data_IF_134213452036
#
_entry.id   IF_134213452036
#
_cell.length_a   1.000
_cell.length_b   1.000
_cell.length_c   1.000
_cell.angle_alpha   90.00
_cell.angle_beta   90.00
_cell.angle_gamma   90.00
#
_symmetry.space_group_name_H-M   'P 1'
#
loop_
_entity.id
_entity.type
_entity.pdbx_description
1 polymer ?
#
# COMPACT_ATOMS: atom_id res chain seq x y z
N UNK A 1 4.68 4.25 -15.06
CA UNK A 1 3.35 3.75 -15.82
C UNK A 1 2.55 4.51 -16.62
N UNK A 2 2.40 4.34 -17.72
CA UNK A 2 1.15 5.52 -18.47
C UNK A 2 -0.15 4.33 -18.83
N UNK A 3 -0.85 3.74 -18.20
CA UNK A 3 -1.66 2.33 -18.37
C UNK A 3 -2.83 3.88 -17.95
N UNK A 4 -3.79 4.29 -18.91
CA UNK A 4 -5.01 4.68 -18.41
C UNK A 4 -5.56 4.32 -17.68
N UNK A 5 -6.59 4.82 -16.91
CA UNK A 5 -7.14 4.39 -15.77
C UNK A 5 -8.32 3.62 -16.40
N UNK A 6 -8.85 2.42 -15.29
CA UNK A 6 -9.98 1.91 -15.54
C UNK A 6 -11.27 2.92 -15.66
N UNK A 7 -11.84 2.07 -16.56
CA UNK A 7 -13.66 3.16 -16.83
C UNK A 7 -14.44 3.06 -15.71
N UNK A 8 -14.76 2.03 -15.08
CA UNK A 8 -15.60 2.06 -14.22
C UNK A 8 -14.95 1.67 -12.95
N UNK A 9 -15.98 2.08 -11.87
CA UNK A 9 -15.44 1.88 -10.37
C UNK A 9 -15.18 0.53 -9.94
N UNK A 10 -15.95 -0.26 -10.47
CA UNK A 10 -15.23 -1.67 -9.89
C UNK A 10 -13.77 -1.91 -10.55
N UNK A 11 -13.68 -1.81 -11.87
CA UNK A 11 -12.10 -1.97 -11.68
C UNK A 11 -11.18 -1.12 -11.49
N UNK A 12 -11.41 0.37 -11.32
CA UNK A 12 -10.57 1.01 -10.16
C UNK A 12 -10.42 0.38 -8.65
N UNK A 13 -11.31 0.25 -8.13
CA UNK A 13 -11.45 -0.41 -6.86
C UNK A 13 -10.33 -2.15 -6.59
N UNK A 14 -10.62 -2.59 -8.18
CA UNK A 14 -9.48 -4.06 -7.81
C UNK A 14 -8.56 -3.46 -8.46
N UNK A 15 -8.04 -2.68 -8.99
CA UNK A 15 -6.54 -2.21 -9.70
C UNK A 15 -6.06 -1.59 -8.13
N UNK A 16 -6.67 -0.49 -7.97
CA UNK A 16 -6.34 0.13 -6.58
C UNK A 16 -6.15 -0.87 -5.53
N UNK A 17 -7.11 -1.23 -5.17
CA UNK A 17 -6.92 -2.45 -3.73
C UNK A 17 -4.94 -3.78 -3.80
N UNK A 18 -5.21 -3.86 -5.62
CA UNK A 18 -3.74 -4.29 -5.74
C UNK A 18 -2.52 -3.55 -5.66
N UNK A 19 -2.86 -2.15 -5.70
CA UNK A 19 -2.07 -1.09 -5.59
C UNK A 19 -1.34 -1.06 -4.26
N UNK A 20 -2.68 -1.07 -3.08
CA UNK A 20 -2.27 -1.01 -2.21
C UNK A 20 -1.07 -1.92 -1.38
N UNK A 21 -1.49 -3.47 -2.19
CA UNK A 21 -1.48 -4.94 -1.65
C UNK A 21 0.25 -4.64 -1.88
N UNK A 22 0.95 -3.76 -3.00
CA UNK A 22 1.61 -3.59 -3.16
C UNK A 22 2.82 -2.66 -2.73
N UNK A 23 1.84 -1.51 -1.95
CA UNK A 23 2.58 -0.35 -1.63
C UNK A 23 2.65 -0.85 0.17
N UNK A 24 2.08 -1.75 0.56
CA UNK A 24 2.07 -2.41 1.76
C UNK A 24 3.48 -3.19 1.64
N UNK A 25 3.91 -4.20 0.56
CA UNK A 25 5.21 -4.36 0.75
C UNK A 25 6.20 -3.67 0.70
N UNK A 26 6.14 -2.23 0.00
CA UNK A 26 7.26 -1.59 -0.46
C UNK A 26 7.64 -0.84 0.92
N UNK A 27 6.43 -0.42 1.59
CA UNK A 27 6.67 0.43 3.07
C UNK A 27 7.57 -0.45 3.92
N UNK A 28 7.21 -2.23 3.62
CA UNK A 28 7.40 -3.11 4.69
C UNK A 28 9.18 -3.22 4.27
N UNK A 29 9.69 -3.33 2.94
CA UNK A 29 10.99 -3.40 2.66
C UNK A 29 11.42 -2.04 3.24
N UNK A 30 10.81 -1.18 2.70
CA UNK A 30 11.53 0.45 3.25
C UNK A 30 12.07 0.50 4.72
N UNK A 31 10.79 -0.03 5.81
CA UNK A 31 11.27 -0.44 7.27
C UNK A 31 12.79 -1.07 7.44
N UNK A 32 12.70 -2.32 7.10
CA UNK A 32 13.31 -3.01 6.71
C UNK A 32 15.51 -2.59 6.50
N UNK A 33 15.24 -1.66 5.57
CA UNK A 33 16.24 -1.00 5.01
C UNK A 33 16.78 0.36 5.78
N UNK A 34 15.54 1.26 6.22
CA UNK A 34 15.63 1.44 7.83
C UNK A 34 16.33 1.49 8.88
N UNK A 35 15.62 -0.01 9.05
CA UNK A 35 16.53 -0.83 10.44
C UNK A 35 17.98 -1.04 10.16
N UNK A 36 18.38 -1.32 8.86
CA UNK A 36 19.26 -1.66 8.57
C UNK A 36 21.00 -0.64 8.77
N UNK A 37 19.95 0.67 8.37
CA UNK A 37 21.20 1.90 8.15
C UNK A 37 20.93 2.62 10.33
N UNK A 38 19.99 1.92 11.10
CA UNK A 38 20.30 2.36 12.46
C UNK A 38 18.59 3.42 12.37
N UNK A 39 18.09 3.88 11.65
CA UNK A 39 17.32 4.94 11.19
C UNK A 39 15.82 4.39 11.83
N UNK A 40 15.73 3.99 13.11
CA UNK A 40 14.25 3.26 13.35
C UNK A 40 13.08 4.44 13.86
N UNK A 41 13.19 6.09 13.50
CA UNK A 41 12.12 6.81 13.91
C UNK A 41 11.42 6.69 12.12
N UNK A 42 12.34 6.17 11.70
CA UNK A 42 11.82 6.22 9.90
C UNK A 42 11.17 4.89 9.52
N UNK A 43 12.08 3.54 9.98
CA UNK A 43 10.84 2.54 10.55
C UNK A 43 10.24 2.51 10.83
N UNK A 44 9.40 2.69 12.17
CA UNK A 44 8.05 3.22 12.78
C UNK A 44 7.21 3.84 11.60
N UNK A 45 7.84 5.17 10.82
CA UNK A 45 7.01 5.14 10.13
C UNK A 45 6.73 4.75 8.86
N UNK A 46 7.95 3.93 8.35
CA UNK A 46 7.64 3.21 7.22
C UNK A 46 6.37 2.14 8.02
N UNK A 47 6.36 1.71 8.84
CA UNK A 47 5.39 0.50 9.60
C UNK A 47 3.71 1.05 9.75
N UNK A 48 4.14 2.40 10.02
CA UNK A 48 2.75 3.07 10.22
C UNK A 48 2.03 3.39 8.41
N UNK A 49 2.94 3.72 7.44
CA UNK A 49 2.58 3.82 6.72
C UNK A 49 2.06 2.34 5.56
N UNK A 50 3.15 1.12 5.97
CA UNK A 50 2.42 0.09 5.68
C UNK A 50 1.09 -0.66 6.48
N UNK A 51 0.20 0.14 7.42
CA UNK A 51 -0.77 -0.24 8.00
C UNK A 51 -1.68 0.21 7.53
N UNK A 52 -1.20 1.65 7.28
CA UNK A 52 -2.59 2.55 6.93
C UNK A 52 -3.22 1.90 4.99
N UNK A 53 -1.68 1.50 4.22
CA UNK A 53 -2.01 0.94 2.93
C UNK A 53 -3.15 -0.38 3.15
N UNK A 54 -2.77 -1.78 4.17
CA UNK A 54 -3.46 -2.37 4.38
C UNK A 54 -4.78 -2.13 4.51
N UNK A 55 -5.29 -0.97 5.42
CA UNK A 55 -6.16 -0.66 6.03
C UNK A 55 -7.24 0.07 4.50
N UNK A 56 -6.57 0.81 3.55
CA UNK A 56 -7.04 1.27 2.68
C UNK A 56 -7.47 -0.06 1.54
N UNK A 57 -6.69 -0.94 1.81
CA UNK A 57 -6.72 -2.44 0.40
C UNK A 57 -7.70 -3.18 0.71
N UNK A 58 -8.03 -3.01 2.73
CA UNK A 58 -9.36 -3.65 2.99
C UNK A 58 -10.74 -3.32 3.11
N UNK A 59 -10.24 -1.78 3.08
CA UNK A 59 -12.15 -0.99 2.73
C UNK A 59 -12.03 -1.01 1.16
N UNK A 60 -11.49 -1.00 0.23
CA UNK A 60 -11.85 -1.12 -0.99
C UNK A 60 -12.20 -3.06 -1.72
N UNK A 61 -11.37 -3.29 -1.01
CA UNK A 61 -12.36 -5.40 -0.84
C UNK A 61 -13.64 -4.93 -0.18
N UNK A 62 -13.89 -4.74 0.89
CA UNK A 62 -15.05 -4.64 1.45
C UNK A 62 -16.36 -3.76 0.59
N UNK A 63 -15.47 -3.08 -0.30
CA UNK A 63 -16.82 -2.03 -1.04
C UNK A 63 -16.97 -2.89 -2.57
N UNK A 64 -16.14 -4.06 -3.02
CA UNK A 64 -16.21 -4.43 -3.94
C UNK A 64 -17.39 -6.11 -3.65
N UNK A 65 -17.67 -6.34 -2.48
CA UNK A 65 -18.42 -7.34 -2.19
C UNK A 65 -18.23 -8.35 -1.55
#
# INVERSE_FOLDING_TARGET
DLTPPPSNVREMLEQDSSEEANDVKNYIKLASLAEQEGLYALKMKMEDQAADEDEHGHEMKRLLG
#
